data_IF_290650869215
#
_entry.id   IF_290650869215
#
_cell.length_a   1.000
_cell.length_b   1.000
_cell.length_c   1.000
_cell.angle_alpha   90.00
_cell.angle_beta   90.00
_cell.angle_gamma   90.00
#
_symmetry.space_group_name_H-M   'P 1'
#
loop_
_entity.id
_entity.type
_entity.pdbx_description
1 polymer ?
#
# COMPACT_ATOMS: atom_id res chain seq x y z
N UNK A 1 15.48 7.39 -10.49
CA UNK A 1 14.36 6.86 -10.89
C UNK A 1 13.96 6.86 -9.29
N UNK A 2 13.23 8.13 -8.56
CA UNK A 2 12.98 7.84 -6.96
C UNK A 2 11.29 6.66 -7.28
N UNK A 3 11.91 5.84 -6.82
CA UNK A 3 10.49 4.79 -6.48
C UNK A 3 9.38 5.64 -5.25
N UNK A 4 8.13 6.14 -5.53
CA UNK A 4 7.63 6.15 -4.37
C UNK A 4 6.76 5.11 -3.67
N UNK A 5 6.82 5.58 -2.90
CA UNK A 5 6.33 3.87 -2.28
C UNK A 5 4.78 4.30 -1.30
N UNK A 6 4.18 4.14 -1.70
CA UNK A 6 2.65 4.54 -1.19
C UNK A 6 2.28 4.09 -0.13
N UNK A 7 1.24 4.50 0.94
CA UNK A 7 0.96 4.41 1.66
C UNK A 7 0.27 2.99 2.34
N UNK A 8 0.06 2.37 1.29
CA UNK A 8 -0.09 0.87 1.35
C UNK A 8 1.01 -0.52 1.44
N UNK A 9 2.28 0.62 1.01
CA UNK A 9 3.65 -0.29 1.50
C UNK A 9 3.77 -0.81 -0.13
N UNK A 10 3.59 -0.68 -1.13
CA UNK A 10 3.77 -0.88 -2.44
C UNK A 10 4.64 0.66 -3.00
N UNK A 11 6.08 -0.04 -3.87
CA UNK A 11 6.13 0.75 -4.46
C UNK A 11 5.30 0.88 -6.10
N UNK A 12 4.62 2.38 -5.81
CA UNK A 12 3.75 2.85 -7.13
C UNK A 12 4.32 2.27 -8.53
N UNK A 13 5.38 2.25 -9.02
CA UNK A 13 5.75 2.15 -10.00
C UNK A 13 5.96 0.44 -10.72
N UNK A 14 5.55 -0.38 -9.64
CA UNK A 14 5.43 -1.84 -9.83
C UNK A 14 4.15 -2.33 -9.40
N UNK A 15 2.87 -1.61 -8.79
CA UNK A 15 1.53 -2.05 -8.79
C UNK A 15 0.42 -1.89 -9.72
N UNK A 16 0.68 -3.55 -9.71
CA UNK A 16 -0.18 -3.66 -11.00
C UNK A 16 -1.97 -2.95 -11.52
N UNK A 17 -2.17 -2.22 -10.25
CA UNK A 17 -3.25 -1.24 -9.95
C UNK A 17 -2.92 0.28 -9.89
N UNK A 18 -1.81 1.09 -9.96
CA UNK A 18 -1.28 2.25 -10.69
C UNK A 18 -1.73 2.80 -11.97
N UNK A 19 -2.75 3.35 -11.75
CA UNK A 19 -3.29 3.91 -13.07
C UNK A 19 -4.05 2.85 -13.70
N UNK A 20 -4.34 2.36 -13.04
CA UNK A 20 -5.55 1.08 -13.01
C UNK A 20 -6.30 0.61 -11.93
N UNK A 21 -7.16 1.91 -11.44
CA UNK A 21 -8.01 2.01 -10.52
C UNK A 21 -7.23 3.06 -9.16
N UNK A 22 -6.09 2.92 -9.18
CA UNK A 22 -5.61 3.79 -8.19
C UNK A 22 -4.67 4.74 -8.90
N UNK A 23 -4.98 6.27 -8.61
CA UNK A 23 -3.93 7.64 -8.88
C UNK A 23 -2.96 7.95 -8.00
N UNK A 24 -3.04 7.17 -7.25
CA UNK A 24 -2.09 6.97 -6.15
C UNK A 24 -2.28 8.05 -5.21
N UNK A 25 -1.27 7.67 -4.01
CA UNK A 25 -2.02 8.65 -2.49
C UNK A 25 -2.67 10.18 -2.90
N UNK A 26 -1.58 10.63 -3.34
CA UNK A 26 -1.37 11.98 -3.27
C UNK A 26 -2.44 12.82 -3.98
N UNK A 27 -2.73 12.26 -5.14
CA UNK A 27 -4.19 12.34 -6.11
C UNK A 27 -4.91 11.57 -5.58
N UNK A 28 -5.40 10.39 -5.30
CA UNK A 28 -6.06 9.91 -5.08
C UNK A 28 -7.16 10.70 -3.80
N UNK A 29 -6.34 11.17 -3.09
CA UNK A 29 -6.71 11.52 -1.40
C UNK A 29 -6.54 13.10 -1.19
N UNK A 30 -6.48 14.06 -2.03
CA UNK A 30 -6.64 15.39 -2.20
C UNK A 30 -7.99 15.86 -1.85
N UNK A 31 -9.33 15.14 -2.79
CA UNK A 31 -10.60 16.09 -2.40
C UNK A 31 -11.83 14.99 -1.71
N UNK A 32 -10.96 13.61 -1.59
CA UNK A 32 -11.75 12.70 -0.97
C UNK A 32 -10.70 11.32 -0.54
N UNK A 33 -10.62 11.32 0.58
CA UNK A 33 -10.08 10.16 1.47
C UNK A 33 -10.64 9.03 0.83
N UNK A 34 -10.77 8.31 0.16
CA UNK A 34 -11.13 7.44 -0.72
C UNK A 34 -10.28 6.24 -0.53
N UNK A 35 -8.66 6.22 -0.80
CA UNK A 35 -8.89 4.85 -0.49
C UNK A 35 -8.71 4.38 0.66
N UNK A 36 -8.93 3.33 1.62
CA UNK A 36 -9.52 2.96 2.77
C UNK A 36 -7.72 2.62 3.53
N UNK A 37 -6.91 2.50 2.39
CA UNK A 37 -5.49 2.13 3.22
C UNK A 37 -4.77 2.83 3.47
N UNK A 38 -4.89 4.60 2.72
CA UNK A 38 -4.81 5.48 3.00
C UNK A 38 -4.96 6.57 4.22
N UNK A 39 -6.18 6.13 4.45
CA UNK A 39 -7.08 7.00 5.83
C UNK A 39 -6.73 5.81 7.41
N UNK A 40 -6.29 4.42 6.82
CA UNK A 40 -5.95 3.68 8.05
C UNK A 40 -4.25 4.20 8.70
N UNK A 41 -3.56 4.51 7.76
CA UNK A 41 -2.07 4.58 7.41
C UNK A 41 -2.32 6.46 8.03
N UNK A 42 -2.78 7.32 7.60
CA UNK A 42 -2.77 8.96 8.54
C UNK A 42 -3.48 8.60 9.93
N UNK A 43 -4.48 7.56 10.42
CA UNK A 43 -5.19 7.36 11.25
C UNK A 43 -4.08 7.12 12.52
N UNK A 44 -3.21 5.90 11.73
CA UNK A 44 -1.98 5.33 12.85
C UNK A 44 -0.99 6.16 12.55
N UNK A 45 -0.62 7.46 12.31
CA UNK A 45 0.37 8.14 11.69
C UNK A 45 1.89 7.67 11.54
N UNK A 46 1.36 6.53 10.24
CA UNK A 46 2.44 5.78 9.76
C UNK A 46 2.55 6.03 8.07
N UNK A 47 4.00 6.09 7.75
CA UNK A 47 4.15 6.37 5.93
C UNK A 47 3.54 5.23 5.54
N UNK A 48 4.03 4.36 5.67
CA UNK A 48 3.16 3.36 4.74
C UNK A 48 3.11 1.85 5.81
N UNK A 49 2.47 0.92 5.03
CA UNK A 49 1.51 0.19 6.06
C UNK A 49 2.94 -1.13 6.47
N UNK A 50 3.91 -0.76 6.03
CA UNK A 50 5.21 -1.68 6.48
C UNK A 50 5.81 -0.91 7.44
N UNK A 51 5.68 -0.23 8.08
CA UNK A 51 5.85 0.34 8.75
C UNK A 51 4.57 0.61 10.31
N UNK A 52 3.65 -0.43 10.12
CA UNK A 52 2.61 -0.53 10.82
C UNK A 52 2.90 -2.09 12.04
N UNK A 53 2.61 -1.99 13.02
CA UNK A 53 3.23 -2.92 13.80
C UNK A 53 1.74 -4.16 13.77
N UNK A 54 0.52 -3.70 13.37
CA UNK A 54 -0.15 -4.74 13.58
C UNK A 54 -0.33 -5.83 11.83
N UNK A 55 1.17 -4.70 10.97
CA UNK A 55 1.32 -5.81 9.91
C UNK A 55 1.78 -7.16 9.93
N UNK A 56 1.32 -7.96 9.08
CA UNK A 56 -0.05 -7.85 8.10
C UNK A 56 -1.40 -7.92 8.52
N UNK A 57 -2.04 -6.92 8.55
CA UNK A 57 -3.55 -6.65 9.27
C UNK A 57 -4.55 -7.52 8.20
N UNK A 58 -5.67 -7.34 9.23
CA UNK A 58 -6.88 -7.94 8.35
C UNK A 58 -7.45 -6.99 7.00
N UNK A 59 -7.52 -5.63 6.70
CA UNK A 59 -7.25 -5.17 5.92
C UNK A 59 -6.66 -5.62 4.76
N UNK A 60 -5.34 -6.00 4.76
CA UNK A 60 -4.51 -6.06 3.83
C UNK A 60 -4.53 -7.99 3.47
N UNK A 61 -5.08 -8.47 4.29
CA UNK A 61 -5.21 -9.66 3.67
C UNK A 61 -6.66 -10.00 2.95
N UNK A 62 -7.59 -8.89 3.44
CA UNK A 62 -8.96 -9.00 2.38
C UNK A 62 -8.73 -8.37 1.17
N UNK A 63 -7.24 -7.31 0.70
CA UNK A 63 -6.87 -7.00 -0.52
C UNK A 63 -6.05 -7.42 -1.55
N UNK A 64 -5.75 -8.74 -0.71
CA UNK A 64 -4.80 -9.94 -1.44
C UNK A 64 -5.27 -10.32 -3.11
N UNK A 65 -6.32 -10.40 -2.51
CA UNK A 65 -7.15 -10.69 -3.89
C UNK A 65 -7.28 -9.45 -5.44
N UNK A 66 -7.00 -8.53 -4.87
CA UNK A 66 -7.17 -7.41 -5.50
C UNK A 66 -5.69 -6.50 -5.69
N UNK A 67 -5.06 -6.47 -4.89
CA UNK A 67 -3.49 -6.17 -5.19
C UNK A 67 -2.81 -7.29 -5.34
N UNK A 68 -1.65 -7.11 -6.14
CA UNK A 68 -0.85 -8.25 -6.66
C UNK A 68 -0.49 -9.07 -5.26
N UNK A 69 -0.49 -10.47 -5.11
CA UNK A 69 0.26 -11.59 -3.88
C UNK A 69 0.23 -10.71 -2.88
N UNK A 70 -0.04 -10.51 -1.83
CA UNK A 70 0.61 -9.91 -0.56
C UNK A 70 1.86 -10.76 -0.32
N UNK A 71 3.21 -10.44 -0.62
CA UNK A 71 4.21 -12.22 -0.60
C UNK A 71 4.17 -12.65 0.43
N UNK A 72 4.01 -13.78 -0.08
CA UNK A 72 3.97 -14.55 1.36
C UNK A 72 5.49 -14.47 1.19
N UNK A 73 5.70 -14.74 2.71
CA UNK A 73 7.52 -14.53 3.16
C UNK A 73 7.98 -15.21 3.25
N UNK A 74 8.16 -15.45 1.34
CA UNK A 74 9.42 -16.59 0.96
C UNK A 74 10.50 -15.02 0.96
N UNK A 75 11.38 -14.86 1.91
CA UNK A 75 12.53 -15.00 1.91
C UNK A 75 12.90 -14.13 0.79
N UNK A 76 12.84 -12.64 0.60
CA UNK A 76 13.94 -11.45 -0.29
C UNK A 76 15.33 -12.14 0.65
N UNK A 77 16.38 -13.52 0.37
CA UNK A 77 17.51 -13.37 0.37
C UNK A 77 18.13 -12.45 -0.47
N UNK A 78 18.41 -11.14 0.12
CA UNK A 78 19.18 -10.31 -0.54
C UNK A 78 20.47 -11.08 -0.53
N UNK A 79 20.84 -11.74 -1.91
CA UNK A 79 22.43 -12.13 -2.11
C UNK A 79 23.28 -10.85 -2.54
#
# INVERSE_FOLDING_TARGET
>A
MVVTIGKCGIACGLCKNFNNGCSGCEIENISKHSCIIFNCAENKNIEHCLKCNDYPCNLMRGLSKAYCPVFPLTKLNLQ
#
